data_IF_990236262188
#
_entry.id   IF_990236262188
#
_cell.length_a   1.000
_cell.length_b   1.000
_cell.length_c   1.000
_cell.angle_alpha   90.00
_cell.angle_beta   90.00
_cell.angle_gamma   90.00
#
_symmetry.space_group_name_H-M   'P 1'
#
loop_
_entity.id
_entity.type
_entity.pdbx_description
1 polymer ?
#
# COMPACT_ATOMS: atom_id res chain seq x y z
N UNK A 1 -18.12 -12.26 -4.98
CA UNK A 1 -17.07 -11.59 -5.02
C UNK A 1 -16.30 -12.34 -6.27
N UNK A 2 -16.00 -11.98 -7.46
CA UNK A 2 -15.10 -12.65 -8.02
C UNK A 2 -13.92 -12.39 -8.49
N UNK A 3 -12.84 -13.39 -8.17
CA UNK A 3 -11.93 -13.65 -8.40
C UNK A 3 -11.42 -13.39 -9.85
N UNK A 4 -10.75 -12.67 -11.10
CA UNK A 4 -10.33 -13.58 -12.33
C UNK A 4 -8.80 -14.25 -12.12
N UNK A 5 -8.79 -15.25 -12.31
CA UNK A 5 -7.77 -16.17 -12.89
C UNK A 5 -6.55 -16.13 -14.16
N UNK A 6 -7.43 -15.11 -15.23
CA UNK A 6 -7.00 -14.87 -16.48
C UNK A 6 -5.09 -14.26 -16.59
N UNK A 7 -4.59 -14.28 -15.95
CA UNK A 7 -3.26 -13.35 -15.59
C UNK A 7 -1.99 -14.54 -15.13
N UNK A 8 -2.64 -15.63 -14.77
CA UNK A 8 -1.39 -16.31 -14.43
C UNK A 8 -0.57 -17.37 -15.73
N UNK A 9 0.26 -16.85 -15.93
CA UNK A 9 0.97 -18.22 -17.12
C UNK A 9 1.58 -19.23 -16.49
N UNK A 10 1.78 -20.01 -16.77
CA UNK A 10 2.67 -21.02 -16.03
C UNK A 10 3.63 -21.62 -17.72
N UNK A 11 4.67 -21.29 -17.90
CA UNK A 11 5.80 -21.78 -19.31
C UNK A 11 6.48 -22.93 -18.43
N UNK A 12 6.04 -23.79 -19.24
CA UNK A 12 6.77 -25.42 -19.10
C UNK A 12 6.88 -26.10 -20.86
N UNK A 13 8.24 -26.31 -20.92
CA UNK A 13 8.24 -27.41 -22.07
C UNK A 13 7.76 -28.86 -22.42
N UNK A 14 7.28 -28.82 -21.09
CA UNK A 14 6.24 -30.27 -21.62
C UNK A 14 5.06 -30.22 -20.90
N UNK A 15 4.06 -30.69 -21.94
CA UNK A 15 2.90 -30.84 -21.05
C UNK A 15 2.35 -31.35 -19.93
N UNK A 16 2.91 -30.52 -18.84
CA UNK A 16 2.64 -30.82 -17.09
C UNK A 16 0.86 -30.84 -17.37
N UNK A 17 0.46 -31.71 -17.53
CA UNK A 17 -0.83 -32.14 -17.42
C UNK A 17 -1.62 -31.35 -16.01
N UNK A 18 -2.10 -30.02 -16.23
CA UNK A 18 -2.07 -28.90 -14.42
C UNK A 18 -3.34 -29.54 -14.00
N UNK A 19 -3.54 -30.71 -13.33
CA UNK A 19 -4.51 -31.10 -12.37
C UNK A 19 -4.00 -30.62 -11.11
N UNK A 20 -4.67 -29.31 -10.23
CA UNK A 20 -4.35 -28.49 -9.31
C UNK A 20 -5.32 -28.69 -8.06
N UNK A 21 -5.66 -29.96 -7.40
CA UNK A 21 -6.74 -29.85 -6.42
C UNK A 21 -6.36 -28.69 -5.24
N UNK A 22 -7.23 -27.26 -5.87
CA UNK A 22 -6.63 -26.21 -5.00
C UNK A 22 -7.67 -26.27 -3.68
N UNK A 23 -7.11 -27.05 -2.64
CA UNK A 23 -7.03 -26.08 -1.16
C UNK A 23 -6.22 -24.77 -1.14
N UNK A 24 -6.27 -23.38 -1.35
CA UNK A 24 -5.48 -22.57 -1.17
C UNK A 24 -4.33 -22.55 -2.08
N UNK A 25 -3.75 -21.97 -3.24
CA UNK A 25 -2.62 -21.71 -3.55
C UNK A 25 -2.15 -20.79 -2.85
N UNK A 26 -0.71 -21.25 -2.24
CA UNK A 26 -0.12 -20.95 -1.62
C UNK A 26 0.45 -19.75 -1.78
N UNK A 27 -0.04 -18.71 -1.60
CA UNK A 27 -0.18 -16.66 -2.47
C UNK A 27 0.23 -16.43 -0.94
N UNK A 28 1.69 -16.02 -1.25
CA UNK A 28 2.20 -15.18 -0.15
C UNK A 28 1.36 -13.47 -0.95
N UNK A 29 1.16 -13.06 0.22
CA UNK A 29 0.53 -11.28 0.25
C UNK A 29 1.16 -10.74 1.45
N UNK A 30 1.57 -9.29 0.84
CA UNK A 30 1.79 -7.92 1.47
C UNK A 30 1.57 -6.80 1.18
N UNK A 31 1.17 -6.07 2.00
CA UNK A 31 0.77 -4.82 1.42
C UNK A 31 2.20 -4.11 1.42
N UNK A 32 1.81 -2.57 0.51
CA UNK A 32 2.55 -1.35 0.43
C UNK A 32 1.73 -0.34 0.79
N UNK A 33 2.36 0.31 1.09
CA UNK A 33 2.02 2.55 1.30
C UNK A 33 2.81 2.43 0.40
N UNK A 34 2.53 3.53 -0.20
CA UNK A 34 3.42 4.41 -1.25
C UNK A 34 2.88 5.75 -0.84
N UNK A 35 3.74 6.90 -0.69
CA UNK A 35 3.47 7.66 -0.74
C UNK A 35 4.07 8.61 -2.17
N UNK A 36 2.99 9.55 -2.89
CA UNK A 36 3.56 9.83 -4.07
C UNK A 36 3.59 11.03 -3.89
N UNK A 37 4.60 12.43 -4.94
CA UNK A 37 4.47 13.40 -5.01
C UNK A 37 4.77 14.00 -6.10
N UNK A 38 3.89 15.13 -7.05
CA UNK A 38 4.60 14.95 -8.55
C UNK A 38 4.37 13.77 -9.27
N UNK A 39 6.07 13.23 -9.88
CA UNK A 39 6.32 12.77 -10.30
C UNK A 39 7.43 11.11 -9.90
N UNK A 40 7.20 11.78 -8.78
CA UNK A 40 8.34 10.97 -7.52
C UNK A 40 7.51 9.77 -6.92
N UNK A 41 8.16 8.84 -6.22
CA UNK A 41 8.04 8.05 -4.96
C UNK A 41 8.61 8.45 -4.20
N UNK A 42 8.07 9.08 -2.69
CA UNK A 42 8.44 9.50 -1.92
C UNK A 42 8.91 9.00 -0.50
N UNK A 43 8.17 7.79 -0.89
CA UNK A 43 8.02 6.70 0.17
C UNK A 43 7.29 5.76 -0.23
N UNK A 44 7.58 4.35 0.37
CA UNK A 44 7.31 3.03 0.57
C UNK A 44 7.53 2.06 1.51
N UNK A 45 6.57 1.94 1.96
CA UNK A 45 6.53 0.93 3.33
C UNK A 45 6.10 -0.14 3.24
N UNK A 46 6.32 -1.37 3.10
CA UNK A 46 5.88 -2.93 3.08
C UNK A 46 5.58 -3.52 4.42
N UNK A 47 4.38 -3.91 4.40
CA UNK A 47 3.94 -4.43 5.67
C UNK A 47 3.02 -6.36 5.63
N UNK A 48 2.83 -6.63 6.62
CA UNK A 48 2.12 -7.88 6.80
C UNK A 48 0.61 -7.49 7.70
N UNK A 49 -0.08 -8.30 7.37
CA UNK A 49 -1.49 -8.32 7.49
C UNK A 49 -2.61 -6.91 7.13
N UNK A 50 -3.82 -6.42 7.36
CA UNK A 50 -4.28 -5.15 7.27
C UNK A 50 -3.93 -4.05 7.56
N UNK A 51 -3.91 -2.86 6.90
CA UNK A 51 -3.39 -1.41 7.22
C UNK A 51 -4.85 -1.44 8.77
N UNK A 52 -4.22 -1.09 9.87
CA UNK A 52 -5.07 -0.51 11.16
C UNK A 52 -4.72 0.85 11.22
N UNK A 53 -5.48 1.73 11.91
CA UNK A 53 -5.01 3.22 12.17
C UNK A 53 -3.88 3.48 13.14
N UNK A 54 -3.04 2.93 13.87
CA UNK A 54 -1.92 2.64 14.67
C UNK A 54 -0.42 2.99 13.48
N UNK A 55 -0.89 1.98 12.77
CA UNK A 55 0.06 1.48 11.78
C UNK A 55 0.24 2.41 10.68
N UNK A 56 -0.97 3.35 10.44
CA UNK A 56 -1.01 4.35 9.45
C UNK A 56 -0.77 5.05 9.45
N UNK A 57 -0.88 5.83 11.10
CA UNK A 57 -0.40 7.05 11.91
C UNK A 57 1.18 6.68 11.94
N UNK A 58 1.84 5.87 12.00
CA UNK A 58 2.66 5.45 12.12
C UNK A 58 3.82 5.60 10.80
N UNK A 59 2.99 5.11 9.83
CA UNK A 59 3.78 5.30 8.21
C UNK A 59 3.02 7.20 8.08
N UNK A 60 2.50 7.68 8.31
CA UNK A 60 2.02 9.57 8.38
C UNK A 60 3.73 9.92 8.92
N UNK A 61 3.84 9.73 10.19
CA UNK A 61 4.96 10.25 11.05
C UNK A 61 6.21 10.14 10.36
N UNK A 62 6.58 9.17 9.98
CA UNK A 62 7.82 8.75 8.96
C UNK A 62 7.71 9.15 8.17
N UNK A 63 6.86 9.28 7.04
CA UNK A 63 6.68 10.36 5.55
C UNK A 63 6.57 11.77 6.16
N UNK A 64 6.08 11.81 7.26
CA UNK A 64 6.28 13.85 7.44
C UNK A 64 7.46 14.53 7.77
N UNK A 65 8.50 13.61 7.93
CA UNK A 65 9.88 13.64 8.65
C UNK A 65 10.63 13.74 7.10
N UNK A 66 10.16 13.37 6.45
CA UNK A 66 10.87 13.44 4.87
C UNK A 66 10.26 14.74 4.39
N UNK A 67 9.22 15.50 4.29
CA UNK A 67 9.43 16.78 4.09
C UNK A 67 9.65 17.92 4.78
N UNK A 68 10.48 17.57 6.20
CA UNK A 68 10.92 18.58 6.82
C UNK A 68 11.81 19.43 6.16
N UNK A 69 12.32 18.95 5.34
CA UNK A 69 13.65 19.42 4.13
C UNK A 69 13.16 19.96 3.14
N UNK A 70 11.58 20.05 3.25
CA UNK A 70 11.12 20.82 1.86
C UNK A 70 11.30 22.57 2.17
N UNK A 71 11.68 23.68 0.94
CA UNK A 71 11.62 24.68 1.14
C UNK A 71 10.15 24.84 1.45
N UNK A 72 9.90 26.00 2.70
CA UNK A 72 8.79 26.64 3.09
C UNK A 72 7.79 26.56 2.05
N UNK A 73 8.28 27.26 1.03
CA UNK A 73 7.24 27.51 -0.33
C UNK A 73 6.45 26.87 -0.57
N UNK A 74 7.12 25.57 -0.74
CA UNK A 74 6.84 23.89 -1.32
C UNK A 74 6.22 23.59 -0.36
N UNK A 75 6.55 23.33 0.86
CA UNK A 75 5.84 22.52 2.39
C UNK A 75 4.29 23.05 2.38
N UNK A 76 4.13 24.53 2.51
CA UNK A 76 2.74 25.28 2.56
C UNK A 76 1.91 24.97 1.08
N UNK A 77 2.03 24.26 0.34
CA UNK A 77 1.36 24.28 -1.01
C UNK A 77 0.96 22.39 -0.90
N UNK A 78 1.90 21.63 0.14
CA UNK A 78 0.89 20.61 0.04
C UNK A 78 -0.35 20.18 0.03
N UNK A 79 -0.83 19.44 -0.44
CA UNK A 79 -2.36 18.77 0.10
C UNK A 79 -2.28 17.48 -0.19
N UNK A 80 -2.23 17.02 1.37
CA UNK A 80 -2.77 15.58 1.35
C UNK A 80 -4.15 14.74 0.73
N UNK A 81 -3.99 13.91 0.45
CA UNK A 81 -4.22 13.01 -0.31
C UNK A 81 -4.90 11.21 0.13
N UNK A 82 -5.86 11.08 0.55
CA UNK A 82 -5.78 9.52 0.77
C UNK A 82 -7.56 9.20 0.41
N UNK A 83 -7.78 7.59 0.70
CA UNK A 83 -9.03 7.42 0.02
C UNK A 83 -9.67 7.38 0.98
N UNK A 84 -11.06 6.99 1.40
CA UNK A 84 -12.49 6.97 2.54
C UNK A 84 -11.74 5.91 3.27
N UNK A 85 -10.80 4.99 3.28
CA UNK A 85 -10.71 3.51 4.06
C UNK A 85 -11.23 3.87 5.52
N UNK A 86 -11.54 2.67 6.51
CA UNK A 86 -11.90 3.20 7.49
C UNK A 86 -10.46 3.44 8.76
N UNK A 87 -9.25 2.91 8.31
CA UNK A 87 -7.61 3.18 8.78
C UNK A 87 -7.53 4.90 8.75
N UNK A 88 -8.27 5.30 7.50
CA UNK A 88 -7.74 6.80 7.45
C UNK A 88 -8.52 7.47 7.67
N UNK A 89 -9.68 7.45 9.00
CA UNK A 89 -11.02 8.43 9.32
C UNK A 89 -10.39 7.97 10.69
N UNK A 90 -9.91 7.47 11.39
CA UNK A 90 -10.09 6.93 13.13
C UNK A 90 -9.63 8.16 13.61
N UNK A 91 -10.11 8.58 14.98
CA UNK A 91 -9.64 9.86 15.86
C UNK A 91 -8.50 10.00 15.82
N UNK A 92 -7.51 9.01 15.63
CA UNK A 92 -5.96 9.31 16.04
C UNK A 92 -5.45 9.93 14.63
N UNK A 93 -5.89 9.94 13.28
CA UNK A 93 -5.46 10.21 12.41
C UNK A 93 -6.25 11.89 11.98
N UNK A 94 -7.32 12.34 12.96
CA UNK A 94 -7.98 12.98 12.73
C UNK A 94 -7.36 14.31 13.27
N UNK A 95 -6.95 13.47 14.47
CA UNK A 95 -6.49 14.40 15.64
C UNK A 95 -4.13 15.16 14.91
N UNK A 96 -4.09 13.84 13.61
CA UNK A 96 -2.68 13.90 13.47
C UNK A 96 -2.62 14.75 12.39
N UNK A 97 -3.60 14.99 11.52
CA UNK A 97 -3.33 15.72 9.92
C UNK A 97 -4.27 17.28 10.35
#
# INVERSE_FOLDING_TARGET
MGFNTHSSHYWSDYNVHPFRERNFQESWQFNAYCAIRNDSVEAVEFYQDNLNGERYLNILRNFEINYLDLPLADYRNIFYQHDGAPPHNGHLINNHM
#
